data_IF_524451087435
#
_entry.id   IF_524451087435
#
_cell.length_a   1.000
_cell.length_b   1.000
_cell.length_c   1.000
_cell.angle_alpha   90.00
_cell.angle_beta   90.00
_cell.angle_gamma   90.00
#
_symmetry.space_group_name_H-M   'P 1'
#
loop_
_entity.id
_entity.type
_entity.pdbx_description
1 polymer ?
#
# COMPACT_ATOMS: atom_id res chain seq x y z
N UNK A 1 -4.89 -16.97 1.57
CA UNK A 1 -4.53 -15.77 0.45
C UNK A 1 -5.64 -16.28 -0.64
N UNK A 2 -6.33 -14.79 -1.10
CA UNK A 2 -7.41 -14.79 -1.93
C UNK A 2 -7.00 -13.42 -2.96
N UNK A 3 -7.71 -13.34 -4.23
CA UNK A 3 -7.26 -12.36 -5.19
C UNK A 3 -8.94 -11.43 -5.42
N UNK A 4 -9.03 -10.69 -4.46
CA UNK A 4 -10.35 -10.16 -4.77
C UNK A 4 -10.64 -8.97 -5.48
N UNK A 5 -11.68 -8.68 -6.45
CA UNK A 5 -11.82 -8.01 -7.88
C UNK A 5 -12.75 -7.09 -7.12
N UNK A 6 -12.79 -5.68 -7.16
CA UNK A 6 -13.60 -4.55 -6.90
C UNK A 6 -13.83 -4.10 -8.73
N UNK A 7 -15.18 -4.28 -9.14
CA UNK A 7 -15.32 -3.85 -9.95
C UNK A 7 -16.67 -3.58 -10.66
N UNK A 8 -16.71 -2.36 -11.20
CA UNK A 8 -17.58 -1.43 -11.66
C UNK A 8 -17.30 -0.11 -12.62
N UNK A 9 -18.11 0.71 -13.18
CA UNK A 9 -17.96 1.77 -13.76
C UNK A 9 -16.95 2.44 -13.38
N UNK A 10 -16.93 3.73 -14.38
CA UNK A 10 -16.10 4.81 -14.00
C UNK A 10 -17.51 5.51 -13.03
N UNK A 11 -16.42 6.20 -11.92
CA UNK A 11 -16.96 7.02 -10.85
C UNK A 11 -18.27 6.39 -10.16
N UNK A 12 -18.50 4.98 -10.15
CA UNK A 12 -18.81 4.00 -9.11
C UNK A 12 -18.55 3.74 -7.36
N UNK A 13 -16.94 4.73 -7.23
CA UNK A 13 -16.49 4.85 -5.91
C UNK A 13 -15.42 3.94 -5.43
N UNK A 14 -14.89 3.36 -6.62
CA UNK A 14 -14.10 2.00 -6.30
C UNK A 14 -12.74 2.67 -5.54
N UNK A 15 -12.02 3.91 -6.16
CA UNK A 15 -11.27 4.54 -5.93
C UNK A 15 -11.97 5.12 -3.99
N UNK A 16 -12.51 5.68 -4.57
CA UNK A 16 -13.24 6.17 -2.94
C UNK A 16 -13.30 5.45 -1.48
N UNK A 17 -13.77 3.77 -2.24
CA UNK A 17 -13.54 3.18 -1.17
C UNK A 17 -12.17 2.69 -0.73
N UNK A 18 -10.96 2.71 -1.95
CA UNK A 18 -9.80 2.29 -1.55
C UNK A 18 -9.13 4.12 -1.01
N UNK A 19 -10.10 4.86 -0.90
CA UNK A 19 -9.38 6.17 -0.24
C UNK A 19 -9.59 6.06 1.33
N UNK A 20 -11.12 5.47 1.23
CA UNK A 20 -11.53 4.97 2.98
C UNK A 20 -10.53 4.35 3.60
N UNK A 21 -10.40 3.00 2.58
CA UNK A 21 -9.69 1.82 3.28
C UNK A 21 -8.45 2.17 4.30
N UNK A 22 -7.29 3.39 3.04
CA UNK A 22 -6.09 3.43 3.65
C UNK A 22 -5.75 4.77 4.05
N UNK A 23 -7.20 5.36 4.99
CA UNK A 23 -7.53 6.33 5.25
C UNK A 23 -7.50 8.04 5.18
N UNK A 24 -6.57 8.47 3.75
CA UNK A 24 -7.19 9.40 2.97
C UNK A 24 -8.58 9.82 3.15
N UNK A 25 -9.60 9.30 3.34
CA UNK A 25 -10.80 9.30 3.11
C UNK A 25 -11.33 9.55 4.45
N UNK A 26 -12.39 10.21 4.92
CA UNK A 26 -13.58 9.99 6.29
C UNK A 26 -14.49 9.36 5.80
N UNK A 27 -15.35 8.07 5.75
CA UNK A 27 -16.72 7.76 5.69
C UNK A 27 -17.57 8.89 6.05
N UNK A 28 -18.51 9.32 5.51
CA UNK A 28 -19.81 10.20 6.22
C UNK A 28 -20.56 9.03 6.97
N UNK A 29 -20.58 7.47 6.75
CA UNK A 29 -20.95 7.06 8.32
C UNK A 29 -20.52 5.43 7.67
N UNK A 30 -20.28 4.59 8.96
CA UNK A 30 -19.77 3.45 8.57
C UNK A 30 -18.69 3.00 9.33
N UNK A 31 -18.07 2.00 8.95
CA UNK A 31 -16.68 1.77 9.61
C UNK A 31 -16.31 0.52 8.86
N UNK A 32 -14.47 0.75 8.70
CA UNK A 32 -13.74 -0.47 8.42
C UNK A 32 -13.17 -0.70 9.44
N UNK A 33 -13.12 -2.36 9.22
CA UNK A 33 -12.13 -2.99 10.20
C UNK A 33 -11.45 -3.68 9.79
N UNK A 34 -9.99 -4.76 10.37
CA UNK A 34 -9.04 -4.65 9.62
C UNK A 34 -8.18 -5.96 10.24
N UNK A 35 -8.41 -7.24 10.11
CA UNK A 35 -7.49 -8.00 11.52
C UNK A 35 -8.35 -7.91 13.03
N UNK A 36 -9.63 -7.65 12.59
CA UNK A 36 -10.55 -7.68 14.18
C UNK A 36 -10.78 -5.63 15.03
N UNK A 37 -9.80 -5.20 14.29
CA UNK A 37 -9.64 -3.68 14.72
C UNK A 37 -10.06 -2.66 13.84
N UNK A 38 -10.72 -1.83 14.54
CA UNK A 38 -11.96 -0.88 13.87
C UNK A 38 -10.49 0.01 13.17
N UNK A 39 -10.49 0.01 11.75
CA UNK A 39 -8.87 1.65 11.50
C UNK A 39 -10.26 2.79 11.36
N UNK A 40 -11.31 2.69 10.67
CA UNK A 40 -11.62 3.98 10.33
C UNK A 40 -13.56 4.04 11.16
N UNK A 41 -13.75 4.72 11.48
CA UNK A 41 -15.36 5.06 12.17
C UNK A 41 -15.78 6.42 11.63
N UNK A 42 -16.74 6.98 11.54
CA UNK A 42 -17.25 7.65 11.60
C UNK A 42 -19.33 7.73 11.52
N UNK A 43 -19.71 8.97 12.29
CA UNK A 43 -21.04 8.44 12.20
C UNK A 43 -21.92 10.27 11.75
N UNK A 44 -22.66 10.54 10.73
CA UNK A 44 -22.89 11.30 10.64
C UNK A 44 -23.19 12.65 11.30
N UNK A 45 -23.05 14.10 11.04
CA UNK A 45 -23.42 14.73 12.23
C UNK A 45 -23.86 16.10 12.33
N UNK A 46 -24.83 16.83 12.58
CA UNK A 46 -25.48 18.20 12.32
C UNK A 46 -27.35 17.38 11.45
N UNK A 47 -26.35 18.17 10.08
CA UNK A 47 -27.80 18.26 9.09
C UNK A 47 -27.74 17.16 8.42
N UNK A 48 -26.50 16.56 8.26
CA UNK A 48 -26.09 15.10 7.61
C UNK A 48 -26.86 14.23 8.32
N UNK A 49 -27.24 14.29 9.71
CA UNK A 49 -27.44 13.13 10.82
C UNK A 49 -29.05 12.79 10.36
N UNK A 50 -30.01 13.75 9.23
CA UNK A 50 -31.15 13.93 9.27
C UNK A 50 -30.99 13.11 8.05
N UNK A 51 -30.36 13.24 7.30
CA UNK A 51 -30.44 12.55 5.74
C UNK A 51 -30.49 10.99 6.11
N UNK A 52 -29.90 10.41 7.29
CA UNK A 52 -29.44 9.40 7.37
C UNK A 52 -30.51 8.40 8.46
N UNK A 53 -31.06 9.56 9.10
CA UNK A 53 -32.32 9.11 10.56
C UNK A 53 -33.40 7.98 10.08
N UNK A 54 -33.79 7.46 8.58
CA UNK A 54 -34.69 6.85 8.01
C UNK A 54 -34.49 5.47 8.03
N UNK A 55 -33.32 5.07 7.57
CA UNK A 55 -33.09 3.58 7.00
C UNK A 55 -31.50 2.91 7.87
N UNK A 56 -30.97 3.17 8.83
CA UNK A 56 -29.87 2.65 9.21
C UNK A 56 -30.06 3.21 11.06
N UNK A 57 -30.56 2.26 11.61
CA UNK A 57 -30.54 2.51 13.18
C UNK A 57 -28.85 3.24 14.07
N UNK A 58 -29.14 4.12 14.68
CA UNK A 58 -27.66 4.71 14.96
C UNK A 58 -26.57 4.12 15.71
N UNK A 59 -25.87 3.34 15.04
CA UNK A 59 -24.94 2.56 15.76
C UNK A 59 -24.01 3.66 16.22
N UNK A 60 -23.84 3.60 17.89
CA UNK A 60 -23.08 4.43 18.72
C UNK A 60 -21.87 4.21 18.13
N UNK A 61 -21.30 4.31 16.96
CA UNK A 61 -19.65 4.20 16.76
C UNK A 61 -19.13 5.22 17.39
N UNK A 62 -18.07 4.90 18.07
CA UNK A 62 -17.05 5.78 18.70
C UNK A 62 -16.05 6.28 17.20
N UNK A 63 -16.02 7.91 16.87
CA UNK A 63 -15.27 8.01 15.94
C UNK A 63 -13.61 7.38 15.88
N UNK A 64 -13.30 6.69 14.47
CA UNK A 64 -11.75 6.19 14.77
C UNK A 64 -11.72 6.55 13.45
N UNK A 65 -10.24 7.31 13.59
CA UNK A 65 -9.75 7.44 13.02
C UNK A 65 -7.95 7.97 12.37
N UNK A 66 -7.52 6.54 11.68
CA UNK A 66 -6.25 5.95 11.48
C UNK A 66 -5.74 7.09 10.46
N UNK A 67 -4.27 7.65 10.70
CA UNK A 67 -3.79 8.30 9.54
C UNK A 67 -2.78 7.31 8.36
N UNK A 68 -2.93 7.56 6.95
CA UNK A 68 -1.98 6.31 6.11
C UNK A 68 -0.92 5.78 6.26
N UNK A 69 -0.34 6.71 7.26
CA UNK A 69 1.56 5.87 7.46
C UNK A 69 0.96 4.93 8.95
N UNK A 70 0.04 4.64 9.85
CA UNK A 70 -0.80 4.63 10.88
C UNK A 70 -1.42 2.98 9.94
N UNK A 71 -1.86 3.08 8.99
CA UNK A 71 -3.06 2.17 8.50
C UNK A 71 -2.14 0.95 7.40
N UNK A 72 -0.94 2.01 7.09
CA UNK A 72 0.07 1.18 6.25
C UNK A 72 0.95 0.28 7.22
N UNK A 73 0.96 0.80 8.78
CA UNK A 73 1.84 -0.02 10.04
C UNK A 73 0.55 -1.46 9.96
N UNK A 74 -0.15 -1.39 10.23
CA UNK A 74 -1.21 -2.34 10.58
C UNK A 74 -0.96 -3.80 8.96
N UNK A 75 -0.28 -3.28 8.18
CA UNK A 75 -0.26 -4.25 7.15
C UNK A 75 -1.11 -4.10 5.99
N UNK A 76 -1.26 -2.81 5.79
CA UNK A 76 -2.02 -2.79 5.00
C UNK A 76 -1.41 -1.45 3.72
N UNK A 77 -0.77 -2.06 2.29
CA UNK A 77 -0.29 -1.30 1.32
C UNK A 77 -1.29 -0.64 0.37
N UNK A 78 -0.80 0.16 -0.60
CA UNK A 78 -1.64 0.36 -1.79
C UNK A 78 -0.66 0.72 -2.86
N UNK A 79 -1.04 0.42 -4.09
CA UNK A 79 -0.11 1.16 -5.52
C UNK A 79 -0.89 2.23 -5.20
N UNK A 80 -1.21 3.37 -6.73
CA UNK A 80 -1.74 4.38 -7.00
C UNK A 80 -1.91 4.11 -8.23
N UNK A 81 -2.88 4.80 -9.28
CA UNK A 81 -3.12 4.94 -10.58
C UNK A 81 -2.12 5.06 -11.52
N UNK A 82 -1.79 6.29 -10.79
CA UNK A 82 -0.29 6.86 -11.15
C UNK A 82 1.08 6.63 -10.79
N UNK A 83 2.15 5.85 -11.03
CA UNK A 83 3.13 5.54 -10.46
C UNK A 83 3.55 6.51 -9.81
N UNK A 84 3.45 6.07 -8.60
CA UNK A 84 4.38 7.03 -7.47
C UNK A 84 5.77 7.00 -6.81
N UNK A 85 6.57 6.95 -7.50
CA UNK A 85 8.33 6.47 -7.21
C UNK A 85 8.73 8.02 -7.08
N UNK A 86 9.90 7.26 -6.07
CA UNK A 86 11.20 8.47 -5.83
C UNK A 86 11.35 8.75 -6.82
N UNK A 87 11.35 9.36 -8.10
CA UNK A 87 11.79 9.14 -9.80
C UNK A 87 13.44 9.26 -9.35
N UNK A 88 13.71 10.70 -8.90
CA UNK A 88 15.71 11.04 -9.14
C UNK A 88 16.23 9.76 -8.18
N UNK A 89 15.68 9.10 -7.38
CA UNK A 89 16.24 7.88 -6.74
C UNK A 89 16.25 6.08 -7.04
N UNK A 90 17.19 5.59 -7.03
CA UNK A 90 17.54 4.26 -7.89
C UNK A 90 16.47 3.66 -7.12
N UNK A 91 16.50 2.29 -8.16
CA UNK A 91 15.52 1.42 -7.66
C UNK A 91 15.48 0.93 -6.06
N UNK A 92 17.01 0.36 -5.86
CA UNK A 92 17.34 0.29 -4.70
C UNK A 92 17.01 0.98 -3.03
N UNK A 93 16.82 2.66 -3.49
CA UNK A 93 16.65 3.06 -2.91
C UNK A 93 15.14 3.68 -2.52
N UNK A 94 14.45 3.23 -3.20
CA UNK A 94 13.30 2.99 -3.33
C UNK A 94 12.79 2.22 -2.80
N UNK A 95 13.07 0.86 -2.38
CA UNK A 95 12.68 0.18 -1.88
C UNK A 95 13.16 -0.06 -0.19
N UNK A 96 14.23 0.19 0.19
CA UNK A 96 15.17 0.58 1.40
C UNK A 96 14.11 1.68 1.93
N UNK A 97 13.72 2.63 1.21
CA UNK A 97 12.86 3.67 2.30
C UNK A 97 11.72 3.18 2.64
N UNK A 98 11.23 2.15 1.75
CA UNK A 98 10.09 2.01 2.37
C UNK A 98 10.16 0.90 3.63
N UNK A 99 11.25 0.10 3.67
CA UNK A 99 11.91 -0.56 4.67
C UNK A 99 11.82 0.13 5.92
N UNK A 100 12.51 1.46 5.90
CA UNK A 100 12.60 2.05 7.07
C UNK A 100 11.62 2.30 7.75
N UNK A 101 9.92 2.92 6.67
CA UNK A 101 8.82 3.04 7.97
C UNK A 101 8.90 1.78 8.78
N UNK A 102 8.86 0.52 8.73
CA UNK A 102 8.72 -0.23 9.72
C UNK A 102 10.31 -0.42 10.78
N UNK A 103 11.12 0.34 10.90
CA UNK A 103 12.17 0.57 11.44
C UNK A 103 11.86 1.04 12.93
N UNK A 104 12.01 0.31 13.92
CA UNK A 104 11.91 0.91 15.75
C UNK A 104 12.98 1.67 15.90
N UNK A 105 13.28 2.73 14.93
CA UNK A 105 14.35 3.80 15.03
C UNK A 105 13.70 4.69 16.59
N UNK A 106 14.20 4.72 17.97
CA UNK A 106 14.26 5.84 18.54
C UNK A 106 15.46 6.36 18.65
N UNK A 107 15.17 8.35 18.76
CA UNK A 107 16.41 8.95 18.12
C UNK A 107 17.33 8.79 19.12
N UNK A 108 17.19 7.60 20.33
CA UNK A 108 18.88 7.70 20.85
C UNK A 108 19.81 6.62 20.30
N UNK A 109 18.79 5.76 19.77
CA UNK A 109 19.69 4.70 18.88
C UNK A 109 20.29 5.18 17.55
N UNK A 110 19.52 6.09 17.26
CA UNK A 110 20.44 6.78 15.94
C UNK A 110 21.29 7.83 16.06
N UNK A 111 21.52 8.32 17.34
CA UNK A 111 22.71 9.08 17.91
C UNK A 111 24.18 8.06 18.46
N UNK A 112 23.39 7.25 18.56
CA UNK A 112 24.56 6.47 19.13
C UNK A 112 25.05 4.95 18.26
N UNK A 113 24.97 5.19 16.67
CA UNK A 113 25.45 4.21 15.82
C UNK A 113 25.17 3.11 15.99
N UNK A 114 24.17 2.89 17.27
CA UNK A 114 23.98 1.35 17.16
C UNK A 114 23.28 0.38 16.29
N UNK A 115 22.70 0.88 15.18
CA UNK A 115 22.06 0.61 14.30
C UNK A 115 22.49 -0.33 13.00
N UNK A 116 23.68 -0.17 13.21
CA UNK A 116 24.37 -0.58 11.82
C UNK A 116 23.47 -2.13 11.24
N UNK A 117 23.45 -3.17 12.42
CA UNK A 117 23.00 -4.80 12.12
C UNK A 117 22.02 -3.97 11.92
N UNK A 118 20.48 -3.40 12.41
CA UNK A 118 19.46 -3.60 11.11
C UNK A 118 19.40 -2.95 9.98
N UNK A 119 20.22 -1.84 10.25
CA UNK A 119 20.84 -1.16 8.56
C UNK A 119 20.92 -2.53 7.39
N UNK A 120 22.14 -3.11 8.21
CA UNK A 120 22.42 -3.84 7.27
C UNK A 120 21.19 -5.32 6.77
N UNK A 121 20.96 -5.62 8.01
CA UNK A 121 19.34 -6.14 7.41
C UNK A 121 18.06 -6.07 6.58
N UNK A 122 18.01 -4.58 6.53
CA UNK A 122 17.48 -4.25 5.85
C UNK A 122 17.88 -3.97 4.61
N UNK A 123 19.56 -3.43 4.37
CA UNK A 123 20.02 -3.61 3.06
C UNK A 123 19.67 -5.10 2.33
N UNK A 124 19.69 -6.36 2.92
CA UNK A 124 20.06 -7.57 2.55
C UNK A 124 18.45 -7.80 2.28
N UNK A 125 17.41 -7.49 3.15
CA UNK A 125 15.84 -8.18 2.67
C UNK A 125 15.77 -6.97 1.49
N UNK A 126 15.84 -6.18 1.44
CA UNK A 126 15.88 -4.92 -0.12
C UNK A 126 16.29 -5.49 -1.05
N UNK A 127 17.90 -6.12 -0.87
CA UNK A 127 18.12 -7.22 -1.76
C UNK A 127 17.46 -8.05 -2.73
N UNK A 128 17.24 -9.19 -1.78
CA UNK A 128 16.36 -10.23 -1.49
C UNK A 128 14.92 -10.04 -2.43
N UNK A 129 14.14 -8.83 -2.02
CA UNK A 129 12.69 -8.38 -2.54
C UNK A 129 13.15 -8.27 -3.71
N UNK A 130 14.09 -7.49 -3.89
CA UNK A 130 14.76 -6.96 -5.50
C UNK A 130 14.89 -8.38 -6.96
N UNK A 131 16.08 -9.00 -6.19
CA UNK A 131 15.71 -10.32 -6.41
C UNK A 131 14.78 -11.39 -6.67
N UNK A 132 13.56 -11.16 -5.86
CA UNK A 132 12.42 -12.03 -6.10
C UNK A 132 11.87 -11.14 -6.86
N UNK A 133 11.81 -9.79 -7.58
CA UNK A 133 11.15 -8.69 -8.52
C UNK A 133 11.98 -9.24 -9.67
N UNK A 134 12.86 -9.95 -10.01
CA UNK A 134 13.05 -9.92 -10.95
C UNK A 134 13.95 -8.64 -11.52
N UNK A 135 14.38 -7.32 -10.27
CA UNK A 135 15.17 -6.14 -10.13
C UNK A 135 16.06 -6.17 -10.07
N UNK A 136 17.03 -6.82 -9.41
CA UNK A 136 18.21 -6.59 -8.97
C UNK A 136 19.33 -6.13 -9.62
N UNK A 137 19.30 -6.35 -10.94
CA UNK A 137 20.11 -6.12 -11.94
C UNK A 137 20.21 -4.65 -12.41
N UNK A 138 19.00 -4.23 -11.81
CA UNK A 138 18.72 -2.77 -12.44
C UNK A 138 18.80 -1.91 -10.91
N UNK A 139 19.27 -2.48 -9.47
CA UNK A 139 19.52 -1.71 -8.33
C UNK A 139 19.94 0.07 -8.22
N UNK A 140 20.96 -0.06 -9.27
CA UNK A 140 21.64 1.08 -9.48
C UNK A 140 20.93 2.40 -10.24
N UNK A 141 19.87 1.90 -11.31
CA UNK A 141 19.20 2.80 -12.25
C UNK A 141 18.28 3.58 -11.33
N UNK A 142 18.19 4.63 -11.95
CA UNK A 142 17.24 5.80 -11.56
C UNK A 142 15.89 4.98 -12.25
N UNK A 143 15.02 5.52 -10.81
CA UNK A 143 13.85 4.63 -11.19
C UNK A 143 12.97 5.57 -12.51
N UNK A 144 13.01 6.83 -12.45
CA UNK A 144 12.65 7.36 -13.43
C UNK A 144 12.72 6.84 -14.66
N UNK A 145 14.18 6.38 -15.36
CA UNK A 145 14.78 5.79 -16.80
C UNK A 145 14.49 4.56 -16.71
N UNK A 146 13.45 3.76 -16.34
CA UNK A 146 12.71 2.36 -16.18
C UNK A 146 11.45 2.60 -16.95
N UNK A 147 11.47 1.51 -17.99
CA UNK A 147 10.40 1.54 -18.68
C UNK A 147 9.11 1.15 -17.83
N UNK A 148 8.07 1.87 -18.22
CA UNK A 148 6.42 1.87 -17.63
C UNK A 148 6.44 0.30 -16.92
N UNK A 149 6.57 -0.65 -17.67
CA UNK A 149 5.97 -1.89 -16.75
C UNK A 149 7.08 -2.38 -15.62
N UNK A 150 8.44 -1.93 -15.44
CA UNK A 150 9.16 -1.87 -14.96
C UNK A 150 8.95 -0.73 -13.58
N UNK A 151 9.04 0.15 -13.91
CA UNK A 151 8.73 0.96 -12.66
C UNK A 151 7.15 0.49 -11.93
N UNK A 152 6.27 -0.11 -12.64
CA UNK A 152 5.32 -0.59 -11.68
C UNK A 152 5.78 -1.99 -10.89
N UNK A 153 6.73 -2.77 -11.51
CA UNK A 153 6.86 -4.19 -10.85
C UNK A 153 7.82 -3.48 -9.43
N UNK A 154 8.65 -2.00 -9.64
CA UNK A 154 8.50 -1.41 -8.63
C UNK A 154 8.10 -0.66 -7.64
N UNK A 155 7.16 -0.11 -7.60
CA UNK A 155 6.07 0.56 -6.81
C UNK A 155 5.36 -0.62 -6.29
N UNK A 156 5.39 -1.93 -6.99
CA UNK A 156 4.73 -3.05 -6.17
C UNK A 156 5.65 -3.46 -5.13
N UNK A 157 6.88 -4.05 -5.41
CA UNK A 157 8.18 -4.02 -4.41
C UNK A 157 8.01 -2.73 -3.92
N UNK A 158 8.16 -1.95 -3.72
CA UNK A 158 8.03 -0.88 -2.61
C UNK A 158 6.96 -0.71 -1.60
N UNK A 159 6.00 -1.58 -2.03
CA UNK A 159 4.50 -1.98 -1.03
C UNK A 159 5.10 -2.75 -0.61
N UNK A 160 5.57 -3.90 -1.11
CA UNK A 160 5.46 -5.27 -0.49
C UNK A 160 7.27 -5.01 0.48
N UNK A 161 7.63 -3.94 0.79
CA UNK A 161 9.17 -3.63 1.48
C UNK A 161 8.22 -3.07 3.08
N UNK A 162 6.95 -2.98 2.62
CA UNK A 162 6.22 -2.37 4.39
C UNK A 162 5.71 -3.94 4.88
N UNK A 163 5.84 -5.16 4.17
CA UNK A 163 5.62 -6.34 5.01
C UNK A 163 4.24 -6.32 5.06
N UNK A 164 3.06 -6.17 4.02
CA UNK A 164 1.94 -6.22 3.58
C UNK A 164 0.89 -7.22 4.60
N UNK A 165 -0.16 -7.28 4.73
CA UNK A 165 -1.26 -8.59 4.78
C UNK A 165 -1.73 -8.74 3.85
N UNK A 166 -2.30 -7.27 3.32
CA UNK A 166 -3.04 -6.84 2.21
C UNK A 166 -2.42 -5.80 1.49
N UNK A 167 -2.53 -6.31 -0.02
CA UNK A 167 -2.06 -4.98 -1.26
C UNK A 167 -3.36 -4.75 -1.50
N UNK A 168 -3.65 -3.85 -1.89
CA UNK A 168 -4.18 -2.68 -2.75
C UNK A 168 -3.78 -2.54 -4.15
N UNK A 169 -4.21 -2.76 -5.38
CA UNK A 169 -4.48 -2.46 -6.56
C UNK A 169 -5.24 -1.73 -7.35
N UNK A 170 -4.76 -0.23 -7.77
CA UNK A 170 -5.95 0.35 -8.00
C UNK A 170 -5.42 0.35 -9.38
N UNK A 171 -6.00 -0.53 -10.67
CA UNK A 171 -5.76 0.08 -12.22
C UNK A 171 -4.61 -0.51 -12.10
N UNK A 172 -3.57 -1.73 -11.73
CA UNK A 172 -2.81 -2.00 -12.27
C UNK A 172 -1.60 -1.87 -13.65
N UNK A 173 -3.20 -2.70 -14.37
CA UNK A 173 -3.22 -2.66 -15.82
C UNK A 173 -3.32 -1.74 -16.80
N UNK A 174 -3.00 -0.45 -16.09
CA UNK A 174 -4.05 0.44 -17.30
C UNK A 174 -2.67 1.01 -17.72
N UNK A 175 -3.18 1.26 -19.38
CA UNK A 175 -2.24 1.15 -20.24
C UNK A 175 -0.88 0.70 -20.41
N UNK A 176 -1.43 -0.68 -20.33
CA UNK A 176 -0.32 -1.64 -20.62
C UNK A 176 -1.00 -2.52 -22.04
N UNK A 177 -0.33 -2.72 -22.22
CA UNK A 177 -0.44 -3.90 -23.67
C UNK A 177 -0.96 -5.47 -23.53
N UNK A 178 -1.16 -6.35 -24.20
CA UNK A 178 -2.15 -7.51 -23.79
C UNK A 178 -0.99 -8.71 -22.89
N UNK A 179 0.12 -8.24 -23.56
CA UNK A 179 1.31 -8.95 -22.94
C UNK A 179 1.75 -9.05 -21.82
N UNK A 180 2.01 -7.02 -21.74
CA UNK A 180 2.39 -7.08 -20.23
C UNK A 180 1.33 -6.98 -19.48
N UNK A 181 -0.10 -7.03 -19.36
CA UNK A 181 -1.08 -6.96 -18.68
C UNK A 181 -0.78 -8.86 -18.37
N UNK A 182 -0.99 -9.67 -18.93
CA UNK A 182 -0.74 -11.30 -18.64
C UNK A 182 0.84 -11.26 -17.93
N UNK A 183 1.77 -10.85 -18.06
CA UNK A 183 2.83 -10.55 -17.63
C UNK A 183 2.31 -10.24 -16.17
N UNK A 184 2.02 -9.29 -15.66
CA UNK A 184 1.43 -8.25 -13.86
C UNK A 184 0.60 -9.17 -13.91
N UNK A 185 -0.69 -9.77 -14.48
CA UNK A 185 -1.10 -10.88 -14.00
C UNK A 185 -0.73 -12.29 -13.11
N UNK A 186 0.37 -13.03 -13.91
CA UNK A 186 1.35 -13.84 -13.59
C UNK A 186 2.34 -13.80 -12.21
N UNK A 187 2.59 -12.57 -12.38
CA UNK A 187 3.59 -11.55 -11.52
C UNK A 187 2.58 -11.57 -9.89
N UNK A 188 1.75 -10.80 -10.34
CA UNK A 188 0.19 -10.89 -8.98
C UNK A 188 0.53 -12.16 -8.35
N UNK A 189 -0.34 -13.14 -8.98
CA UNK A 189 -0.32 -14.17 -8.45
C UNK A 189 0.95 -14.66 -7.66
N UNK A 190 2.14 -14.58 -8.33
CA UNK A 190 3.31 -15.10 -7.47
C UNK A 190 3.30 -14.64 -6.48
N UNK A 191 3.31 -13.19 -6.29
CA UNK A 191 3.69 -12.06 -5.15
C UNK A 191 2.78 -12.85 -4.25
N UNK A 192 1.12 -13.02 -4.33
CA UNK A 192 0.24 -13.39 -3.66
C UNK A 192 0.44 -14.35 -2.45
N UNK A 193 1.30 -16.02 -3.36
CA UNK A 193 1.81 -16.75 -2.69
C UNK A 193 3.14 -16.59 -2.39
N UNK A 194 3.83 -15.83 -2.84
CA UNK A 194 5.12 -15.94 -2.25
C UNK A 194 5.11 -14.67 -0.77
N UNK A 195 4.66 -14.18 -0.38
CA UNK A 195 3.88 -13.33 0.29
C UNK A 195 3.05 -13.63 1.23
N UNK A 196 2.12 -14.64 1.07
CA UNK A 196 1.23 -14.76 1.63
C UNK A 196 -0.12 -13.77 1.64
N UNK A 197 -0.06 -12.77 0.86
CA UNK A 197 -1.31 -11.81 0.64
C UNK A 197 -2.94 -12.21 0.60
#
# INVERSE_FOLDING_TARGET
HEIVALIGPNGAGKTTAFNCVTGIYQPTFGSVSFNGEVILADTPQGKMRRLYEGDIAPTDLTPVRKTPDQVTKLGIARTFQNIRLFGALTVFENVLIAKHMRAKQNVFSATLRLNHAEEKRMREESMELLEMQGLAHLKNEIASSLPYGLQRRLEIARALATSPSLLLLDEPAAGMNPQETQDLTDFIHKIRDDYHL
#
